data_IF_773999424850
#
_entry.id   IF_773999424850
#
_cell.length_a   1.000
_cell.length_b   1.000
_cell.length_c   1.000
_cell.angle_alpha   90.00
_cell.angle_beta   90.00
_cell.angle_gamma   90.00
#
_symmetry.space_group_name_H-M   'P 1'
#
loop_
_entity.id
_entity.type
_entity.pdbx_description
1 polymer ?
#
# COMPACT_ATOMS: atom_id res chain seq x y z
N UNK A 1 19.86 21.85 -8.55
CA UNK A 1 19.22 20.61 -8.32
C UNK A 1 18.68 20.06 -6.67
N UNK A 2 17.63 20.21 -6.08
CA UNK A 2 17.11 19.76 -4.70
C UNK A 2 18.12 18.29 -4.73
N UNK A 3 18.96 18.46 -3.46
CA UNK A 3 19.15 16.45 -3.43
C UNK A 3 17.98 16.59 -2.69
N UNK A 4 17.54 15.03 -2.66
CA UNK A 4 16.76 14.75 -2.10
C UNK A 4 17.70 14.06 -0.77
N UNK A 5 16.63 14.37 0.49
CA UNK A 5 17.46 13.58 1.61
C UNK A 5 17.77 11.67 1.44
N UNK A 6 18.50 11.50 2.32
CA UNK A 6 18.29 10.03 2.17
C UNK A 6 17.70 9.81 3.12
N UNK A 7 17.34 8.04 3.38
CA UNK A 7 16.68 7.49 4.31
C UNK A 7 16.61 8.12 5.75
N UNK A 8 17.83 8.45 6.32
CA UNK A 8 18.15 9.21 7.34
C UNK A 8 17.66 10.07 7.79
N UNK A 9 17.28 10.97 6.64
CA UNK A 9 16.91 12.23 6.75
C UNK A 9 15.61 13.00 6.70
N UNK A 10 14.64 11.69 6.11
CA UNK A 10 13.41 11.85 5.72
C UNK A 10 12.49 12.47 6.94
N UNK A 11 12.83 13.06 8.13
CA UNK A 11 11.97 13.99 8.94
C UNK A 11 12.18 15.15 8.52
N UNK A 12 13.14 15.89 7.87
CA UNK A 12 13.22 17.00 7.22
C UNK A 12 12.26 17.61 5.82
N UNK A 13 11.49 16.41 5.60
CA UNK A 13 11.01 16.38 4.41
C UNK A 13 9.75 17.54 4.69
N UNK A 14 8.98 18.29 6.09
CA UNK A 14 8.23 19.37 5.61
C UNK A 14 9.00 20.75 5.70
N UNK A 15 10.54 20.81 6.07
CA UNK A 15 10.92 21.48 5.78
C UNK A 15 11.33 21.95 4.66
N UNK A 16 11.42 21.11 3.35
CA UNK A 16 11.62 20.84 1.56
C UNK A 16 10.51 21.20 0.89
N UNK A 17 9.10 20.72 1.79
CA UNK A 17 8.27 20.63 0.81
C UNK A 17 7.28 21.59 0.98
N UNK A 18 6.98 22.76 0.15
CA UNK A 18 6.01 23.78 0.04
C UNK A 18 4.35 23.38 -0.10
N UNK A 19 3.51 24.36 0.62
CA UNK A 19 2.11 23.38 0.44
C UNK A 19 1.48 22.98 -0.95
N UNK A 20 1.80 24.05 -1.37
CA UNK A 20 1.51 23.36 -3.24
C UNK A 20 1.93 22.72 -3.78
N UNK A 21 2.84 21.84 -3.38
CA UNK A 21 4.16 20.93 -3.74
C UNK A 21 3.41 18.92 -3.51
N UNK A 22 3.54 18.37 -4.74
CA UNK A 22 3.14 17.16 -4.41
C UNK A 22 4.23 16.40 -4.22
N UNK A 23 4.59 15.05 -3.47
CA UNK A 23 5.40 14.17 -2.70
C UNK A 23 5.16 12.93 -4.31
N UNK A 24 5.44 12.39 -4.62
CA UNK A 24 5.77 11.37 -5.19
C UNK A 24 7.05 10.32 -5.17
N UNK A 25 6.61 8.56 -4.32
CA UNK A 25 7.50 8.46 -3.58
C UNK A 25 7.11 7.31 -4.38
N UNK A 26 8.44 6.39 -5.22
CA UNK A 26 8.73 4.97 -5.24
C UNK A 26 8.98 4.05 -4.80
N UNK A 27 8.51 3.70 -4.05
CA UNK A 27 8.54 2.01 -2.70
C UNK A 27 8.60 0.86 -3.18
N UNK A 28 9.59 0.13 -3.05
CA UNK A 28 9.70 -1.31 -2.91
C UNK A 28 9.36 -2.06 -1.68
N UNK A 29 8.81 -2.79 -2.49
CA UNK A 29 7.62 -4.31 -1.18
C UNK A 29 9.23 -4.76 -0.21
N UNK A 30 8.67 -5.29 0.75
CA UNK A 30 9.71 -6.13 1.58
C UNK A 30 9.97 -7.63 0.88
N UNK A 31 11.28 -7.90 0.95
CA UNK A 31 11.66 -9.10 -0.10
C UNK A 31 12.32 -8.72 -1.22
N UNK A 32 12.22 -7.38 -2.37
CA UNK A 32 12.09 -7.22 -3.02
C UNK A 32 13.76 -6.20 -3.36
N UNK A 33 14.29 -6.54 -4.52
CA UNK A 33 15.77 -5.87 -4.78
C UNK A 33 16.17 -4.68 -3.91
N UNK A 34 15.13 -3.33 -4.38
CA UNK A 34 15.19 -2.37 -4.35
C UNK A 34 14.54 -2.06 -2.66
N UNK A 35 14.19 -3.05 -1.98
CA UNK A 35 13.82 -2.67 -0.46
C UNK A 35 14.80 -2.10 0.58
N UNK A 36 14.09 -1.12 1.03
CA UNK A 36 14.95 -0.46 2.08
C UNK A 36 14.12 -0.72 3.47
N UNK A 37 15.13 -1.02 4.92
CA UNK A 37 13.63 -1.33 5.53
C UNK A 37 13.38 -0.36 6.29
N UNK A 38 14.47 1.16 6.02
CA UNK A 38 13.25 2.17 6.32
C UNK A 38 12.30 2.33 5.41
N UNK A 39 11.52 1.76 4.47
CA UNK A 39 10.43 2.00 3.82
C UNK A 39 9.40 1.84 4.51
N UNK A 40 9.41 1.10 5.72
CA UNK A 40 8.42 0.48 6.61
C UNK A 40 7.77 1.51 7.50
N UNK A 41 9.08 2.97 7.51
CA UNK A 41 8.33 4.07 8.41
C UNK A 41 7.48 4.87 7.68
N UNK A 42 7.38 4.66 6.35
CA UNK A 42 6.44 6.09 5.27
C UNK A 42 5.55 5.90 5.58
N UNK A 43 4.26 5.09 6.55
CA UNK A 43 3.02 5.36 7.24
C UNK A 43 3.01 6.07 8.61
N UNK A 44 4.73 6.07 9.20
CA UNK A 44 4.49 7.18 10.38
C UNK A 44 4.91 8.89 10.04
N UNK A 45 5.86 8.41 8.56
CA UNK A 45 6.53 10.02 7.90
C UNK A 45 5.23 10.47 7.40
N UNK A 46 4.25 10.07 6.73
CA UNK A 46 2.88 10.76 6.51
C UNK A 46 1.45 11.08 7.36
N UNK A 47 1.41 10.31 8.12
CA UNK A 47 0.96 10.54 9.24
C UNK A 47 1.47 11.59 10.20
N UNK A 48 2.72 11.62 10.34
CA UNK A 48 3.56 13.02 11.11
C UNK A 48 3.71 14.26 10.30
N UNK A 49 4.12 14.37 9.08
CA UNK A 49 4.59 15.19 8.37
C UNK A 49 3.95 15.94 7.40
N UNK A 50 2.88 14.74 6.22
CA UNK A 50 2.38 15.08 5.51
C UNK A 50 0.77 15.21 5.50
N UNK A 51 0.09 15.40 6.59
CA UNK A 51 -1.34 15.65 6.92
C UNK A 51 -1.55 16.63 5.75
N UNK A 52 -1.08 17.57 5.57
CA UNK A 52 -1.60 18.85 5.17
C UNK A 52 -0.85 19.02 3.46
N UNK A 53 -0.25 17.98 2.94
CA UNK A 53 0.42 17.77 1.95
C UNK A 53 -0.34 16.98 0.79
N UNK A 54 -0.40 17.32 -0.57
CA UNK A 54 -0.48 16.07 -1.44
C UNK A 54 0.61 15.06 -1.52
N UNK A 55 0.41 13.85 -1.46
CA UNK A 55 1.32 12.77 -2.26
C UNK A 55 0.89 11.33 -2.90
N UNK A 56 1.87 11.16 -3.56
CA UNK A 56 1.39 9.58 -4.56
C UNK A 56 2.39 8.68 -3.86
N UNK A 57 1.75 7.30 -3.61
CA UNK A 57 2.90 6.90 -3.02
C UNK A 57 2.62 5.36 -4.33
N UNK A 58 3.69 4.96 -4.72
CA UNK A 58 3.88 4.16 -6.20
C UNK A 58 4.51 3.19 -5.55
N UNK A 59 3.67 1.66 -5.47
CA UNK A 59 4.49 0.59 -5.11
C UNK A 59 4.47 -0.36 -6.52
N UNK A 60 5.55 -0.29 -7.45
CA UNK A 60 5.57 -1.22 -8.71
C UNK A 60 5.41 -2.42 -8.36
N UNK A 61 4.69 -3.34 -9.37
CA UNK A 61 4.66 -4.73 -9.66
C UNK A 61 6.32 -4.84 -9.95
N UNK A 62 7.05 -5.54 -9.61
CA UNK A 62 8.05 -6.40 -9.75
C UNK A 62 7.84 -7.70 -10.96
N UNK A 63 8.17 -8.01 -11.74
CA UNK A 63 7.85 -9.32 -12.37
C UNK A 63 9.17 -10.43 -11.87
N UNK A 64 8.59 -10.85 -10.97
CA UNK A 64 9.54 -11.77 -10.98
C UNK A 64 9.53 -13.10 -11.80
N UNK A 65 10.75 -13.66 -12.19
CA UNK A 65 10.92 -13.97 -13.32
C UNK A 65 10.78 -15.81 -13.13
N UNK A 66 10.23 -16.05 -11.53
CA UNK A 66 9.19 -16.85 -11.50
C UNK A 66 8.13 -17.18 -10.73
N UNK A 67 7.07 -17.30 -11.97
CA UNK A 67 6.12 -16.95 -12.43
C UNK A 67 4.78 -17.34 -10.53
N UNK A 68 5.03 -16.95 -9.71
CA UNK A 68 4.05 -17.45 -8.91
C UNK A 68 4.09 -16.51 -7.87
N UNK A 69 3.33 -15.02 -8.26
CA UNK A 69 3.20 -13.87 -7.33
C UNK A 69 1.93 -13.13 -7.61
N UNK A 70 0.84 -13.60 -8.39
CA UNK A 70 -0.24 -13.28 -8.79
C UNK A 70 -1.55 -13.77 -8.12
N UNK A 71 -1.08 -14.55 -6.67
CA UNK A 71 -1.88 -14.90 -5.76
C UNK A 71 -2.45 -14.26 -4.89
N UNK A 72 -1.01 -13.45 -3.96
CA UNK A 72 -1.20 -12.84 -3.18
C UNK A 72 -1.65 -11.35 -3.37
N UNK A 73 -1.96 -10.74 -4.63
CA UNK A 73 -2.21 -9.68 -5.22
C UNK A 73 -3.97 -9.41 -5.05
N UNK A 74 -4.47 -10.75 -5.25
CA UNK A 74 -6.28 -10.95 -4.99
C UNK A 74 -6.72 -10.45 -3.92
N UNK A 75 -5.31 -11.68 -2.54
CA UNK A 75 -6.05 -11.24 -0.90
C UNK A 75 -6.50 -10.14 -0.77
N UNK A 76 -6.49 -9.08 -0.83
CA UNK A 76 -6.45 -8.03 0.19
C UNK A 76 -8.08 -7.38 -0.47
N UNK A 77 -8.23 -7.22 -1.80
CA UNK A 77 -9.62 -6.63 -2.80
C UNK A 77 -11.38 -7.32 -2.60
N UNK A 78 -10.48 -8.82 -2.65
CA UNK A 78 -11.83 -9.40 -2.94
C UNK A 78 -11.97 -10.34 -1.34
N UNK A 79 -11.57 -10.28 0.07
CA UNK A 79 -11.67 -10.72 1.28
C UNK A 79 -13.17 -10.51 1.47
N UNK A 80 -13.52 -9.14 0.87
CA UNK A 80 -14.61 -8.22 1.45
C UNK A 80 -15.97 -8.48 0.59
N UNK A 81 -15.72 -9.36 -0.57
CA UNK A 81 -16.67 -9.01 -1.23
C UNK A 81 -16.85 -11.19 -1.70
N UNK A 82 -16.06 -12.14 -0.90
CA UNK A 82 -15.87 -12.74 -0.65
C UNK A 82 -16.86 -13.49 0.81
N UNK A 83 -16.81 -12.94 1.80
CA UNK A 83 -17.12 -12.92 2.90
C UNK A 83 -18.65 -12.58 2.81
N UNK A 84 -19.55 -11.64 1.85
CA UNK A 84 -20.24 -11.01 1.45
C UNK A 84 -21.09 -12.65 1.01
N UNK A 85 -20.48 -12.68 -0.51
CA UNK A 85 -20.97 -14.43 -1.11
C UNK A 85 -20.98 -15.26 -0.44
N UNK A 86 -20.56 -15.78 0.32
CA UNK A 86 -20.77 -17.03 1.28
C UNK A 86 -21.80 -16.55 2.26
N UNK A 87 -21.96 -15.25 3.17
CA UNK A 87 -23.09 -15.05 4.12
C UNK A 87 -24.14 -14.72 3.10
N UNK A 88 -24.71 -14.94 1.76
CA UNK A 88 -25.79 -14.36 0.88
C UNK A 88 -26.24 -16.33 0.59
N UNK A 89 -24.74 -17.32 0.11
CA UNK A 89 -24.93 -18.41 0.02
C UNK A 89 -25.71 -19.41 1.68
N UNK A 90 -24.99 -18.62 2.86
CA UNK A 90 -25.70 -19.49 3.96
C UNK A 90 -27.42 -18.94 4.12
N UNK A 91 -27.46 -17.59 4.00
CA UNK A 91 -28.87 -17.29 3.83
C UNK A 91 -29.97 -18.29 3.04
N UNK A 92 -29.37 -17.97 1.74
CA UNK A 92 -30.25 -19.18 0.85
C UNK A 92 -30.34 -20.35 0.93
N UNK A 93 -29.47 -21.06 1.66
CA UNK A 93 -29.35 -22.36 2.05
C UNK A 93 -30.12 -22.67 3.62
N UNK A 94 -30.33 -21.76 4.33
CA UNK A 94 -30.65 -21.55 5.59
C UNK A 94 -32.87 -22.00 5.19
N UNK A 95 -32.93 -21.27 4.03
CA UNK A 95 -34.22 -20.70 3.39
C UNK A 95 -34.81 -22.41 2.87
N UNK A 96 -33.88 -22.64 2.08
CA UNK A 96 -34.13 -23.96 0.98
C UNK A 96 -34.39 -25.26 2.16
N UNK A 97 -33.54 -25.58 3.43
CA UNK A 97 -33.84 -26.15 4.67
C UNK A 97 -34.82 -26.37 5.08
N UNK A 98 -35.57 -25.28 4.97
CA UNK A 98 -36.77 -24.89 5.75
C UNK A 98 -38.39 -25.23 5.24
N UNK A 99 -38.04 -26.04 4.16
CA UNK A 99 -39.60 -26.45 3.33
C UNK A 99 -39.29 -28.21 3.16
#
# INVERSE_FOLDING_TARGET
MANLPDWGELGNLNIILKPDDNLIMVLSRKGEESYHPKMERVPDLINTFLKNHSFILIYPNQPKESGLDSLEMIHGSLLAPMERLDFIGRMISSRFRKK
#
